data_IF_937876718798
#
_entry.id   IF_937876718798
#
_cell.length_a   1.000
_cell.length_b   1.000
_cell.length_c   1.000
_cell.angle_alpha   90.00
_cell.angle_beta   90.00
_cell.angle_gamma   90.00
#
_symmetry.space_group_name_H-M   'P 1'
#
loop_
_entity.id
_entity.type
_entity.pdbx_description
1 polymer ?
#
# COMPACT_ATOMS: atom_id res chain seq x y z
N UNK A 1 0.86 9.11 -26.86
CA UNK A 1 1.46 9.92 -26.16
C UNK A 1 1.03 9.65 -24.50
N UNK A 2 1.80 8.85 -24.35
CA UNK A 2 1.61 8.87 -22.85
C UNK A 2 1.97 9.92 -21.94
N UNK A 3 1.02 10.56 -21.11
CA UNK A 3 0.85 12.22 -20.27
C UNK A 3 2.40 11.86 -19.44
N UNK A 4 3.17 12.69 -20.01
CA UNK A 4 3.95 13.34 -19.17
C UNK A 4 3.67 13.43 -17.81
N UNK A 5 3.13 13.83 -17.24
CA UNK A 5 2.91 13.80 -15.88
C UNK A 5 1.23 13.41 -15.02
N UNK A 6 1.02 11.96 -15.38
CA UNK A 6 0.54 10.95 -14.84
C UNK A 6 1.42 9.98 -14.27
N UNK A 7 2.32 10.21 -12.78
CA UNK A 7 3.22 9.70 -12.32
C UNK A 7 2.53 8.08 -11.98
N UNK A 8 2.99 7.30 -11.80
CA UNK A 8 2.88 5.98 -10.99
C UNK A 8 1.97 6.43 -10.28
N UNK A 9 1.39 7.17 -9.74
CA UNK A 9 1.30 7.72 -7.74
C UNK A 9 -0.30 8.20 -8.41
N UNK A 10 -1.03 8.70 -10.09
CA UNK A 10 -1.99 9.10 -9.98
C UNK A 10 -3.02 8.16 -10.54
N UNK A 11 -4.38 8.43 -10.11
CA UNK A 11 -5.80 7.88 -10.37
C UNK A 11 -5.79 7.60 -11.99
N UNK A 12 -5.76 6.46 -11.97
CA UNK A 12 -6.05 6.03 -13.50
C UNK A 12 -7.73 5.72 -13.65
N UNK A 13 -7.70 4.92 -14.66
CA UNK A 13 -9.21 4.34 -15.03
C UNK A 13 -9.47 3.35 -14.46
N UNK A 14 -8.75 2.11 -14.49
CA UNK A 14 -8.38 1.09 -13.61
C UNK A 14 -9.14 1.19 -12.20
N UNK A 15 -8.44 2.11 -11.12
CA UNK A 15 -8.80 2.81 -10.29
C UNK A 15 -10.11 2.70 -9.85
N UNK A 16 -10.58 3.69 -11.09
CA UNK A 16 -12.35 4.57 -11.12
C UNK A 16 -12.90 3.05 -11.47
N UNK A 17 -13.02 2.01 -11.93
CA UNK A 17 -13.58 1.27 -12.42
C UNK A 17 -13.60 0.33 -11.40
N UNK A 18 -12.60 0.24 -10.66
CA UNK A 18 -12.87 -0.51 -9.05
C UNK A 18 -13.78 -1.08 -8.44
N UNK A 19 -14.63 -2.66 -8.21
CA UNK A 19 -15.41 -2.81 -7.78
C UNK A 19 -15.35 -4.20 -6.90
N UNK A 20 -14.22 -3.95 -6.32
CA UNK A 20 -13.63 -5.02 -5.78
C UNK A 20 -12.96 -6.12 -5.66
N UNK A 21 -12.12 -6.76 -4.58
CA UNK A 21 -11.45 -7.92 -5.41
C UNK A 21 -10.88 -9.38 -4.78
N UNK A 22 -10.47 -9.99 -4.93
CA UNK A 22 -10.52 -11.59 -4.06
C UNK A 22 -9.51 -11.44 -3.32
N UNK A 23 -9.57 -11.77 -1.92
CA UNK A 23 -8.63 -12.05 -1.21
C UNK A 23 -7.69 -12.86 -1.68
N UNK A 24 -7.79 -14.51 -1.93
CA UNK A 24 -7.25 -14.77 -2.92
C UNK A 24 -5.93 -14.44 -3.86
N UNK A 25 -6.51 -13.69 -4.91
CA UNK A 25 -5.82 -13.19 -5.91
C UNK A 25 -4.75 -11.80 -5.38
N UNK A 26 -5.29 -10.90 -4.87
CA UNK A 26 -4.36 -9.85 -3.84
C UNK A 26 -3.40 -10.41 -3.25
N UNK A 27 -3.68 -11.48 -2.54
CA UNK A 27 -2.69 -12.20 -1.39
C UNK A 27 -1.70 -13.24 -2.49
N UNK A 28 -2.08 -13.50 -3.52
CA UNK A 28 -1.21 -14.27 -4.26
C UNK A 28 -0.58 -13.66 -5.16
N UNK A 29 -0.31 -12.46 -5.47
CA UNK A 29 0.04 -11.30 -6.25
C UNK A 29 1.21 -10.64 -5.37
N UNK A 30 0.62 -10.33 -4.17
CA UNK A 30 1.69 -9.97 -3.17
C UNK A 30 2.99 -10.95 -2.82
N UNK A 31 2.54 -12.20 -2.70
CA UNK A 31 3.48 -13.36 -2.45
C UNK A 31 4.32 -13.83 -3.47
N UNK A 32 3.27 -13.58 -5.05
CA UNK A 32 4.28 -14.01 -5.99
C UNK A 32 5.58 -13.81 -6.14
N UNK A 33 6.08 -12.44 -6.08
CA UNK A 33 7.47 -12.43 -5.95
C UNK A 33 7.68 -11.20 -4.68
N UNK A 34 8.16 -12.09 -3.61
CA UNK A 34 8.30 -11.88 -2.78
C UNK A 34 10.40 -11.67 -2.52
N UNK A 35 10.26 -10.03 -2.77
CA UNK A 35 11.58 -9.63 -3.02
C UNK A 35 11.88 -9.98 -4.38
N UNK A 36 12.43 -9.27 -5.57
CA UNK A 36 12.81 -9.57 -7.11
C UNK A 36 14.35 -10.34 -6.97
N UNK A 37 14.50 -9.85 -5.73
CA UNK A 37 16.31 -10.60 -5.46
C UNK A 37 16.42 -10.84 -4.03
N UNK A 38 17.07 -11.64 -3.35
CA UNK A 38 18.03 -12.02 -2.14
C UNK A 38 18.35 -10.73 -1.98
N UNK A 39 18.33 -9.91 -0.47
CA UNK A 39 18.90 -9.19 -0.06
C UNK A 39 19.54 -9.54 1.78
N UNK A 40 20.90 -8.82 2.07
CA UNK A 40 20.91 -8.91 2.92
C UNK A 40 21.83 -10.09 3.80
N UNK A 41 22.08 -11.51 2.64
CA UNK A 41 22.25 -12.54 3.08
C UNK A 41 23.89 -12.40 2.63
N UNK A 42 24.88 -13.04 3.49
CA UNK A 42 26.32 -13.23 3.40
C UNK A 42 26.79 -13.27 1.38
N UNK A 43 27.45 -12.46 0.59
CA UNK A 43 27.35 -12.09 -0.58
C UNK A 43 26.38 -11.61 -1.62
N UNK A 44 25.23 -11.33 -0.61
CA UNK A 44 24.09 -10.95 -1.84
C UNK A 44 24.21 -8.79 -1.17
N UNK A 45 23.83 -8.64 -2.33
CA UNK A 45 23.51 -6.83 -1.73
C UNK A 45 22.85 -6.58 -0.89
N UNK A 46 22.75 -5.37 -0.14
CA UNK A 46 21.93 -5.51 1.23
C UNK A 46 20.73 -4.28 1.28
N UNK A 47 19.89 -4.99 1.67
CA UNK A 47 18.43 -4.25 1.18
C UNK A 47 18.53 -3.00 0.93
N UNK A 48 17.32 -2.94 -0.38
CA UNK A 48 17.26 -0.85 -0.40
C UNK A 48 16.78 -0.11 0.44
N UNK A 49 17.62 0.82 0.55
CA UNK A 49 16.98 1.82 1.15
C UNK A 49 16.93 3.22 0.34
N UNK A 50 16.07 3.57 0.02
CA UNK A 50 15.11 4.81 -0.42
C UNK A 50 15.44 6.05 0.31
N UNK A 51 15.87 7.09 -0.25
CA UNK A 51 16.03 8.18 0.03
C UNK A 51 14.20 9.23 0.03
N UNK A 52 14.17 9.88 1.44
CA UNK A 52 12.72 10.58 0.72
C UNK A 52 13.57 11.78 1.18
N UNK A 53 13.19 13.22 0.70
CA UNK A 53 13.76 14.39 0.97
C UNK A 53 12.65 15.74 1.36
N UNK A 54 13.44 16.82 1.46
CA UNK A 54 12.07 17.39 1.34
C UNK A 54 11.43 18.03 -0.26
N UNK A 55 12.67 18.17 -1.09
CA UNK A 55 12.74 18.37 -2.36
C UNK A 55 11.66 17.33 -3.21
N UNK A 56 11.91 15.99 -3.02
CA UNK A 56 11.09 15.24 -3.43
C UNK A 56 9.30 15.28 -3.29
N UNK A 57 9.47 15.94 -2.00
CA UNK A 57 7.78 16.03 -1.77
C UNK A 57 7.44 17.47 -1.95
N UNK A 58 8.25 18.61 -1.86
CA UNK A 58 8.01 19.96 -2.89
C UNK A 58 7.75 20.07 -4.03
N UNK A 59 8.27 18.67 -4.98
CA UNK A 59 8.06 18.71 -6.13
C UNK A 59 7.01 19.00 -6.89
N UNK A 60 6.89 20.02 -8.13
CA UNK A 60 6.16 20.61 -8.19
C UNK A 60 5.01 21.65 -7.89
N UNK A 61 5.20 22.35 -6.49
CA UNK A 61 4.38 23.01 -5.90
C UNK A 61 4.26 24.14 -5.98
N UNK A 62 5.25 25.13 -7.57
CA UNK A 62 5.35 26.08 -7.76
C UNK A 62 4.03 26.43 -9.05
N UNK A 63 3.47 27.82 -8.70
CA UNK A 63 2.35 27.72 -9.94
C UNK A 63 3.30 27.91 -10.74
N UNK A 64 2.23 27.46 -12.50
CA UNK A 64 2.67 27.14 -13.59
C UNK A 64 3.58 26.12 -13.84
N UNK A 65 4.44 25.24 -12.80
CA UNK A 65 5.38 24.34 -12.58
C UNK A 65 4.58 22.92 -13.44
N UNK A 66 5.60 21.68 -13.03
CA UNK A 66 5.11 20.23 -13.29
C UNK A 66 3.92 20.50 -11.95
N UNK A 67 3.47 19.33 -12.32
CA UNK A 67 2.00 19.10 -10.78
C UNK A 67 2.62 18.74 -9.56
N UNK A 68 2.02 18.94 -8.89
CA UNK A 68 2.61 18.58 -7.64
C UNK A 68 2.60 17.11 -7.25
N UNK A 69 3.45 16.50 -6.83
CA UNK A 69 3.34 15.36 -6.91
C UNK A 69 3.08 14.76 -5.40
N UNK A 70 3.23 14.99 -4.63
CA UNK A 70 2.58 14.74 -3.60
C UNK A 70 0.92 15.37 -3.01
N UNK A 71 0.72 16.09 -3.78
CA UNK A 71 -0.80 16.24 -3.86
C UNK A 71 -1.57 15.07 -4.49
N UNK A 72 -0.92 14.65 -5.50
CA UNK A 72 -1.33 13.34 -6.42
C UNK A 72 -1.81 12.73 -5.93
N UNK A 73 -0.37 12.03 -4.75
CA UNK A 73 0.05 10.75 -4.21
C UNK A 73 -1.44 10.49 -3.11
N UNK A 74 -1.66 11.87 -1.89
CA UNK A 74 -2.69 11.83 -1.52
C UNK A 74 -4.43 11.60 -2.10
N UNK A 75 -4.32 12.54 -2.89
CA UNK A 75 -5.62 12.72 -3.60
C UNK A 75 -5.85 10.80 -3.69
N UNK A 76 -4.89 10.32 -4.45
CA UNK A 76 -4.78 8.99 -4.81
C UNK A 76 -5.06 7.64 -3.43
N UNK A 77 -4.54 7.94 -2.81
CA UNK A 77 -4.57 7.19 -1.26
C UNK A 77 -5.97 7.57 -0.44
N UNK A 78 -6.64 8.54 -0.45
CA UNK A 78 -7.98 8.72 -0.43
C UNK A 78 -9.02 8.84 -1.48
N UNK A 79 -8.66 8.44 -2.61
CA UNK A 79 -9.95 8.53 -3.74
C UNK A 79 -10.06 6.76 -3.94
N UNK A 80 -8.68 6.33 -4.20
CA UNK A 80 -8.67 4.56 -4.85
C UNK A 80 -8.57 3.56 -3.96
N UNK A 81 -9.83 3.29 -4.31
CA UNK A 81 -10.16 1.58 -4.08
C UNK A 81 -9.28 0.39 -4.35
N UNK A 82 -8.59 0.94 -4.85
CA UNK A 82 -7.88 0.06 -5.65
C UNK A 82 -6.34 -0.76 -4.79
N UNK A 83 -6.51 -2.09 -4.97
CA UNK A 83 -5.76 -3.06 -3.81
C UNK A 83 -4.28 -3.16 -4.20
N UNK A 84 -4.15 -3.67 -5.13
CA UNK A 84 -3.06 -3.98 -6.12
C UNK A 84 -2.84 -2.78 -7.25
N UNK A 85 -1.53 -2.27 -7.31
CA UNK A 85 -0.96 -1.38 -8.48
C UNK A 85 0.44 -1.79 -8.91
N UNK A 86 0.10 -1.80 -10.16
CA UNK A 86 1.47 -2.41 -10.69
C UNK A 86 1.87 -0.87 -11.65
N UNK A 87 3.84 -0.83 -11.31
CA UNK A 87 3.96 0.14 -12.50
C UNK A 87 4.07 -0.93 -14.02
N UNK A 88 4.93 0.02 -15.19
CA UNK A 88 4.66 -0.98 -16.85
C UNK A 88 5.41 -2.00 -16.21
N UNK A 89 6.19 -2.56 -15.72
CA UNK A 89 6.91 -3.68 -15.29
C UNK A 89 6.63 -4.64 -14.70
N UNK A 90 5.37 -4.14 -14.20
CA UNK A 90 4.29 -5.04 -13.21
C UNK A 90 5.15 -5.69 -11.87
N UNK A 91 6.22 -4.82 -11.65
CA UNK A 91 6.92 -5.19 -10.21
C UNK A 91 6.00 -4.12 -9.48
N UNK A 92 5.15 -3.39 -9.31
CA UNK A 92 4.58 -2.90 -8.28
C UNK A 92 5.31 -1.52 -8.67
N UNK A 93 5.39 -0.19 -8.23
CA UNK A 93 5.56 1.21 -8.06
C UNK A 93 6.63 1.73 -6.47
N UNK A 94 7.18 2.27 -6.76
CA UNK A 94 7.73 2.74 -5.35
C UNK A 94 7.03 4.21 -5.00
N UNK A 95 6.70 4.31 -3.93
CA UNK A 95 5.77 5.56 -3.09
C UNK A 95 6.84 6.41 -3.00
N UNK A 96 6.14 7.62 -2.72
CA UNK A 96 7.10 8.98 -2.36
C UNK A 96 7.41 8.94 -1.10
N UNK A 97 6.23 8.82 -0.03
CA UNK A 97 6.40 8.35 1.16
C UNK A 97 6.07 6.92 1.22
N UNK A 98 7.00 6.64 2.57
CA UNK A 98 6.86 5.49 2.87
C UNK A 98 7.44 4.03 2.24
N UNK A 99 8.16 4.53 1.13
CA UNK A 99 8.94 2.98 0.01
C UNK A 99 9.55 1.87 0.89
N UNK A 100 9.89 2.27 1.92
CA UNK A 100 10.39 0.58 2.68
C UNK A 100 8.98 -0.72 3.34
N UNK A 101 8.86 -1.02 3.05
CA UNK A 101 7.84 -2.01 3.31
C UNK A 101 7.30 -3.48 3.45
N UNK A 102 6.74 -3.82 3.99
CA UNK A 102 6.57 -5.01 3.82
C UNK A 102 4.98 -5.58 3.58
N UNK A 103 4.82 -6.34 2.94
CA UNK A 103 2.89 -6.54 2.77
C UNK A 103 2.99 -7.97 3.99
N UNK A 104 1.64 -7.78 4.66
CA UNK A 104 1.20 -8.90 5.48
C UNK A 104 0.08 -8.95 5.48
N UNK A 105 -0.68 -10.67 5.88
CA UNK A 105 -1.66 -11.31 5.49
C UNK A 105 -2.04 -11.68 6.84
N UNK A 106 -3.46 -12.00 7.69
CA UNK A 106 -3.80 -12.34 8.40
C UNK A 106 -5.21 -12.31 8.95
N UNK A 107 -6.02 -12.53 10.29
CA UNK A 107 -7.11 -12.25 10.61
C UNK A 107 -7.65 -11.41 11.52
N UNK A 108 -8.17 -10.21 11.16
CA UNK A 108 -9.06 -9.53 12.04
C UNK A 108 -9.83 -9.72 12.94
N UNK A 109 -10.04 -9.92 14.07
CA UNK A 109 -10.96 -10.01 15.25
C UNK A 109 -11.00 -9.04 15.99
N UNK A 110 -12.36 -8.91 16.53
CA UNK A 110 -12.64 -7.83 17.88
C UNK A 110 -13.05 -8.89 18.97
N UNK A 111 -12.38 -8.98 20.18
CA UNK A 111 -13.06 -9.89 21.00
C UNK A 111 -14.03 -9.31 22.27
N UNK A 112 -13.21 -8.03 22.46
CA UNK A 112 -13.76 -7.84 23.59
C UNK A 112 -14.81 -6.34 23.21
N UNK A 113 -15.85 -6.36 24.32
CA UNK A 113 -17.40 -5.15 24.39
C UNK A 113 -16.81 -3.36 23.73
N UNK A 114 -17.66 -3.53 23.20
CA UNK A 114 -17.05 -1.47 22.99
C UNK A 114 -18.79 -1.12 22.19
N UNK A 115 -18.04 0.62 22.08
CA UNK A 115 -18.92 0.96 22.00
C UNK A 115 -18.92 1.29 20.15
N UNK A 116 -17.90 1.01 19.23
CA UNK A 116 -17.57 1.08 18.00
C UNK A 116 -18.81 -0.22 17.16
N UNK A 117 -18.52 0.15 16.03
CA UNK A 117 -19.39 -0.31 14.61
C UNK A 117 -18.49 -0.91 13.49
N UNK A 118 -19.52 -1.18 12.79
CA UNK A 118 -18.77 -2.00 11.46
C UNK A 118 -17.68 -3.05 12.09
N UNK A 119 -16.73 -2.65 11.20
CA UNK A 119 -15.17 -4.15 11.79
C UNK A 119 -14.69 -3.72 13.13
N UNK A 120 -15.47 -2.55 13.67
CA UNK A 120 -14.48 -2.43 14.90
C UNK A 120 -15.55 -2.96 16.30
N UNK A 121 -16.70 -3.31 15.74
CA UNK A 121 -17.42 -4.09 16.89
C UNK A 121 -16.95 -4.89 17.00
N UNK A 122 -17.12 -5.45 18.45
CA UNK A 122 -17.28 -7.05 19.24
C UNK A 122 -17.69 -8.37 18.26
N UNK A 123 -17.22 -9.18 17.82
CA UNK A 123 -17.23 -10.38 17.17
C UNK A 123 -17.35 -10.08 15.52
N UNK A 124 -16.55 -9.10 15.00
CA UNK A 124 -16.21 -8.81 14.16
C UNK A 124 -15.49 -9.33 13.32
N UNK A 125 -15.44 -10.22 12.29
CA UNK A 125 -14.43 -11.19 11.77
C UNK A 125 -13.70 -10.88 10.26
N UNK A 126 -12.78 -10.60 10.10
CA UNK A 126 -12.59 -10.24 8.46
C UNK A 126 -10.48 -11.08 8.14
N UNK A 127 -10.88 -11.22 6.85
CA UNK A 127 -9.20 -11.54 6.84
C UNK A 127 -8.80 -9.74 6.02
N UNK A 128 -7.23 -10.19 6.48
CA UNK A 128 -6.45 -8.87 6.46
C UNK A 128 -5.73 -9.09 5.74
N UNK A 129 -5.36 -7.70 4.53
CA UNK A 129 -4.02 -7.30 4.10
C UNK A 129 -3.29 -6.07 4.54
N UNK A 130 -2.13 -6.03 5.36
CA UNK A 130 -1.97 -4.96 5.92
C UNK A 130 -0.20 -4.48 4.93
N UNK A 131 0.18 -3.51 5.11
CA UNK A 131 1.75 -3.09 4.59
C UNK A 131 2.17 -2.38 6.25
N UNK A 132 3.19 -3.05 6.43
CA UNK A 132 3.98 -1.94 7.85
C UNK A 132 5.21 -1.70 6.69
N UNK A 133 5.59 -0.79 6.91
CA UNK A 133 6.77 0.07 6.53
C UNK A 133 7.05 1.16 7.08
N UNK A 134 8.44 2.05 7.03
CA UNK A 134 8.80 3.47 7.69
C UNK A 134 8.68 4.31 6.88
N UNK A 135 8.25 5.54 7.00
CA UNK A 135 8.50 6.94 6.45
C UNK A 135 9.89 7.41 5.98
N UNK A 136 10.33 8.13 5.27
CA UNK A 136 11.84 8.20 4.95
C UNK A 136 12.91 7.34 4.53
N UNK A 137 13.75 8.00 4.89
CA UNK A 137 14.78 7.40 4.70
C UNK A 137 15.39 6.13 5.85
N UNK A 138 15.37 6.41 7.08
CA UNK A 138 15.75 5.27 7.73
C UNK A 138 14.51 3.82 8.15
N UNK A 139 15.80 2.80 8.12
CA UNK A 139 15.10 1.42 7.87
C UNK A 139 16.08 0.95 9.26
N UNK A 140 16.75 1.18 9.85
CA UNK A 140 17.76 0.52 10.98
C UNK A 140 16.37 0.37 12.11
N UNK A 141 17.14 -0.44 13.26
CA UNK A 141 16.52 -0.62 14.48
C UNK A 141 17.26 0.45 15.40
N UNK A 142 17.17 0.85 16.67
CA UNK A 142 17.56 2.02 17.59
C UNK A 142 17.75 3.26 16.88
N UNK A 143 17.06 3.95 15.56
CA UNK A 143 17.01 4.88 15.25
C UNK A 143 15.71 5.73 15.20
N UNK A 144 15.32 7.35 15.46
CA UNK A 144 14.10 7.50 15.40
C UNK A 144 13.63 7.46 13.98
N UNK A 145 12.66 6.75 13.95
CA UNK A 145 11.56 6.46 12.71
C UNK A 145 9.76 6.74 12.77
N UNK A 146 9.29 7.42 11.76
CA UNK A 146 8.28 7.06 11.93
C UNK A 146 7.52 5.45 11.13
N UNK A 147 6.92 4.79 11.89
CA UNK A 147 6.37 3.50 11.37
C UNK A 147 4.67 3.55 10.79
N UNK A 148 4.22 2.89 9.77
CA UNK A 148 3.21 3.01 9.70
C UNK A 148 2.32 1.24 8.97
N UNK A 149 1.53 1.06 9.65
CA UNK A 149 0.59 -0.03 9.87
C UNK A 149 -0.79 0.44 8.33
N UNK A 150 -0.87 0.48 7.65
CA UNK A 150 -1.77 0.62 6.50
C UNK A 150 -2.52 -0.78 6.19
N UNK A 151 -4.24 -1.21 6.07
CA UNK A 151 -4.64 -2.45 5.83
C UNK A 151 -5.86 -2.58 5.42
N UNK A 152 -6.08 -3.65 4.90
CA UNK A 152 -7.82 -3.53 4.13
C UNK A 152 -8.10 -5.08 4.87
N UNK A 153 -9.48 -4.95 5.30
CA UNK A 153 -10.53 -5.40 5.63
C UNK A 153 -11.66 -6.18 4.93
N UNK A 154 -11.14 -7.74 4.66
CA UNK A 154 -11.72 -8.18 3.18
C UNK A 154 -13.34 -8.60 3.89
N UNK A 155 -14.29 -8.73 4.07
CA UNK A 155 -15.68 -8.89 4.63
C UNK A 155 -15.97 -10.60 4.11
N UNK A 156 -15.05 -11.37 4.94
CA UNK A 156 -15.17 -12.63 4.59
C UNK A 156 -14.19 -13.44 5.72
N UNK A 157 -14.06 -14.52 6.27
CA UNK A 157 -13.62 -15.42 6.91
C UNK A 157 -12.78 -16.72 5.41
N UNK A 158 -13.69 -17.10 4.17
CA UNK A 158 -13.04 -17.76 3.60
C UNK A 158 -11.68 -17.12 2.31
N UNK A 159 -10.57 -17.68 2.53
CA UNK A 159 -9.31 -17.00 2.04
C UNK A 159 -9.74 -17.60 0.60
N UNK A 160 -10.44 -18.11 0.08
CA UNK A 160 -10.99 -18.67 -1.63
C UNK A 160 -12.07 -18.05 -2.00
N UNK A 161 -13.21 -17.20 -1.08
CA UNK A 161 -14.16 -16.57 -1.39
C UNK A 161 -14.58 -16.35 -3.28
N UNK A 162 -15.65 -16.84 -3.41
CA UNK A 162 -15.01 -16.39 -5.26
C UNK A 162 -15.80 -15.40 -5.88
N UNK A 163 -16.43 -14.26 -5.18
CA UNK A 163 -17.02 -12.95 -5.58
C UNK A 163 -15.63 -11.80 -5.15
N UNK A 164 -15.97 -10.85 -5.99
CA UNK A 164 -15.28 -9.37 -5.68
C UNK A 164 -15.94 -9.01 -4.53
N UNK A 165 -15.13 -8.43 -3.34
CA UNK A 165 -15.10 -7.96 -2.61
C UNK A 165 -14.87 -6.06 -2.31
N UNK A 166 -15.42 -5.95 -1.79
CA UNK A 166 -15.53 -4.19 -1.05
C UNK A 166 -14.68 -4.27 0.26
N UNK A 167 -13.43 -3.90 0.15
CA UNK A 167 -12.56 -4.00 1.24
C UNK A 167 -13.09 -2.43 2.53
N UNK A 168 -13.10 -2.44 3.94
CA UNK A 168 -12.69 -1.78 4.14
C UNK A 168 -11.14 -1.06 4.80
N UNK A 169 -10.49 0.00 5.21
CA UNK A 169 -9.55 0.16 4.98
C UNK A 169 -9.59 0.79 6.72
N UNK A 170 -7.98 0.86 7.11
CA UNK A 170 -7.82 1.36 8.50
C UNK A 170 -6.29 1.07 8.32
#
# INVERSE_FOLDING_TARGET
MEPEFFGIEGITDEDRAYQGSRFSEVRDAIFANPYQKVWGHAGEPPLPVYEVTVRSVLRGVLPFGAPYLFRKATERAVDSHADLRWGPDRKGYRRLLHPNGICLTGFWEITEENPYSGYFRKGSRALAIGRYSTCCTETRRGHARSLALVGKLYPTTDPNHAELLRTANF
#
